data_IF_262727451823
#
_entry.id   IF_262727451823
#
_cell.length_a   1.000
_cell.length_b   1.000
_cell.length_c   1.000
_cell.angle_alpha   90.00
_cell.angle_beta   90.00
_cell.angle_gamma   90.00
#
_symmetry.space_group_name_H-M   'P 1'
#
loop_
_entity.id
_entity.type
_entity.pdbx_description
1 polymer ?
#
# COMPACT_ATOMS: atom_id res chain seq x y z
N UNK A 1 -17.45 37.73 -6.08
CA UNK A 1 -15.67 36.99 -6.44
C UNK A 1 -14.78 37.04 -4.69
N UNK A 2 -16.28 36.71 -4.48
CA UNK A 2 -15.90 35.57 -2.76
C UNK A 2 -16.29 34.59 -3.35
N UNK A 3 -15.74 33.29 -2.88
CA UNK A 3 -16.10 31.55 -2.36
C UNK A 3 -15.56 30.99 -3.57
N UNK A 4 -14.90 30.90 -4.68
CA UNK A 4 -14.23 30.27 -5.38
C UNK A 4 -12.60 29.80 -4.61
N UNK A 5 -12.15 29.97 -3.27
CA UNK A 5 -11.37 29.95 -2.82
C UNK A 5 -11.38 28.56 -2.13
N UNK A 6 -12.84 28.37 -1.72
CA UNK A 6 -13.10 26.98 -0.73
C UNK A 6 -13.84 25.84 -1.42
N UNK A 7 -13.65 26.18 -2.20
CA UNK A 7 -13.84 24.69 -3.07
C UNK A 7 -12.58 23.95 -3.93
N UNK A 8 -11.16 24.11 -3.09
CA UNK A 8 -9.98 23.66 -3.04
C UNK A 8 -9.60 22.62 -1.75
N UNK A 9 -8.70 21.63 -2.65
CA UNK A 9 -8.40 20.84 -1.17
C UNK A 9 -6.77 20.25 -1.86
N UNK A 10 -6.12 20.76 -0.96
CA UNK A 10 -4.88 20.21 -1.33
C UNK A 10 -4.10 18.96 -0.48
N UNK A 11 -3.95 17.90 -0.84
CA UNK A 11 -3.48 17.00 -0.28
C UNK A 11 -1.61 16.44 -0.20
N UNK A 12 -1.09 16.01 0.68
CA UNK A 12 0.14 15.19 0.43
C UNK A 12 0.79 13.69 1.12
N UNK A 13 1.28 13.06 0.29
CA UNK A 13 1.29 12.21 0.85
C UNK A 13 2.78 11.54 0.71
N UNK A 14 3.59 11.22 1.89
CA UNK A 14 5.29 10.89 2.26
C UNK A 14 5.36 9.16 3.07
N UNK A 15 5.91 8.90 2.79
CA UNK A 15 6.67 7.69 3.38
C UNK A 15 7.84 8.40 4.08
N UNK A 16 7.84 8.76 5.17
CA UNK A 16 9.43 9.12 6.28
C UNK A 16 10.08 8.45 6.53
N UNK A 17 9.95 6.81 6.13
CA UNK A 17 11.51 5.82 7.18
C UNK A 17 11.91 5.99 7.84
N UNK A 18 10.45 6.35 8.75
CA UNK A 18 11.07 6.38 10.33
C UNK A 18 11.46 5.84 11.53
N UNK A 19 11.80 4.37 10.94
CA UNK A 19 12.13 3.07 11.53
C UNK A 19 13.32 3.29 12.79
N UNK A 20 12.48 2.78 13.88
CA UNK A 20 13.63 3.06 14.94
C UNK A 20 14.77 3.11 15.33
N UNK A 21 15.55 1.76 14.58
CA UNK A 21 17.10 1.53 14.88
C UNK A 21 17.52 1.16 13.83
N UNK A 22 16.57 1.44 12.27
CA UNK A 22 17.37 1.02 10.92
C UNK A 22 17.16 2.05 9.96
N UNK A 23 16.38 3.74 10.49
CA UNK A 23 16.57 4.64 9.79
C UNK A 23 18.00 5.50 10.05
N UNK A 24 18.62 5.83 9.19
CA UNK A 24 19.40 6.76 9.07
C UNK A 24 19.27 8.42 9.24
N UNK A 25 19.97 8.92 10.41
CA UNK A 25 19.77 9.93 10.47
C UNK A 25 18.12 10.43 10.95
N UNK A 26 17.54 9.99 11.68
CA UNK A 26 15.84 9.70 11.97
C UNK A 26 15.60 10.62 12.59
N UNK A 27 16.33 10.78 13.54
CA UNK A 27 15.40 12.26 14.26
C UNK A 27 15.90 13.91 13.66
N UNK A 28 17.33 13.70 13.21
CA UNK A 28 16.87 14.75 12.48
C UNK A 28 16.58 15.14 11.48
N UNK A 29 16.22 13.74 10.06
CA UNK A 29 15.23 14.11 9.23
C UNK A 29 13.86 13.88 9.68
N UNK A 30 13.30 13.57 10.81
CA UNK A 30 12.05 14.01 11.19
C UNK A 30 11.85 15.16 11.52
N UNK A 31 12.97 16.29 12.09
CA UNK A 31 13.05 17.52 11.99
C UNK A 31 13.29 18.05 11.12
N UNK A 32 13.46 17.81 10.21
CA UNK A 32 13.55 18.33 8.97
C UNK A 32 12.03 18.72 8.43
N UNK A 33 11.77 17.25 8.34
CA UNK A 33 10.22 16.99 7.74
C UNK A 33 9.60 18.25 8.55
N UNK A 34 9.25 18.01 9.67
CA UNK A 34 8.22 19.01 10.70
C UNK A 34 8.78 20.50 10.29
N UNK A 35 9.66 20.67 10.13
CA UNK A 35 9.82 22.20 9.83
C UNK A 35 9.58 22.79 8.53
N UNK A 36 9.88 21.57 7.29
CA UNK A 36 9.34 21.86 6.21
C UNK A 36 7.83 22.02 6.20
N UNK A 37 7.07 21.15 6.37
CA UNK A 37 5.64 21.27 6.80
C UNK A 37 5.64 22.47 7.71
N UNK A 38 6.37 22.62 8.58
CA UNK A 38 5.90 24.25 9.04
C UNK A 38 6.01 25.30 8.44
N UNK A 39 6.74 25.42 7.68
CA UNK A 39 7.13 26.44 6.88
C UNK A 39 6.19 26.56 5.61
N UNK A 40 5.71 25.79 5.13
CA UNK A 40 4.77 25.20 3.95
C UNK A 40 3.19 26.16 3.96
N UNK A 41 3.75 27.05 4.52
CA UNK A 41 2.33 27.61 4.70
C UNK A 41 1.81 28.19 2.99
N UNK A 42 3.08 28.88 2.33
CA UNK A 42 2.09 29.20 0.81
C UNK A 42 1.74 28.05 0.11
N UNK A 43 2.53 26.99 0.52
CA UNK A 43 1.55 25.21 0.00
C UNK A 43 0.31 25.11 0.22
N UNK A 44 -0.36 25.57 1.13
CA UNK A 44 -1.47 25.70 2.01
C UNK A 44 -1.88 24.37 1.66
N UNK A 45 -1.52 23.09 2.42
CA UNK A 45 -1.97 21.94 2.10
C UNK A 45 -3.36 21.93 3.73
N UNK A 46 -4.24 20.57 3.02
CA UNK A 46 -5.16 20.44 3.77
C UNK A 46 -5.67 19.51 4.74
N UNK A 47 -4.82 18.18 3.99
CA UNK A 47 -4.56 17.13 4.28
C UNK A 47 -3.27 16.16 4.23
N UNK A 48 -2.45 15.94 5.26
CA UNK A 48 -1.38 15.13 5.09
C UNK A 48 -0.96 13.60 5.66
N UNK A 49 -0.83 12.79 4.43
CA UNK A 49 -0.64 11.27 5.14
C UNK A 49 0.50 10.80 5.07
N UNK A 50 1.00 10.55 6.23
CA UNK A 50 2.37 10.09 6.74
C UNK A 50 2.26 8.53 6.70
N UNK A 51 3.37 7.63 6.13
CA UNK A 51 3.58 6.24 6.59
C UNK A 51 5.25 6.02 6.56
N UNK A 52 5.09 5.19 7.68
CA UNK A 52 6.27 4.76 8.53
C UNK A 52 6.64 5.86 9.49
N UNK A 53 6.06 6.25 10.47
CA UNK A 53 6.10 7.07 11.57
C UNK A 53 6.08 6.25 12.54
N UNK A 54 7.32 5.10 12.88
CA UNK A 54 7.08 4.17 13.27
C UNK A 54 7.03 4.28 15.03
N UNK A 55 7.78 5.79 15.52
CA UNK A 55 7.76 6.12 16.72
C UNK A 55 7.03 7.58 17.31
N UNK A 56 5.86 7.06 18.20
CA UNK A 56 5.21 8.47 18.91
C UNK A 56 5.38 9.72 18.71
N UNK A 57 6.61 9.77 19.78
CA UNK A 57 7.27 11.13 19.65
C UNK A 57 7.31 11.99 18.24
N UNK A 58 8.46 11.04 17.19
CA UNK A 58 8.25 10.98 15.84
C UNK A 58 7.00 12.33 15.33
N UNK A 59 5.88 11.45 15.42
CA UNK A 59 4.85 11.89 14.81
C UNK A 59 4.53 13.00 15.78
N UNK A 60 4.37 13.57 16.96
CA UNK A 60 3.88 14.44 18.09
C UNK A 60 4.88 15.65 17.53
N UNK A 61 5.92 15.43 17.03
CA UNK A 61 6.67 16.40 16.81
C UNK A 61 6.18 16.96 15.52
N UNK A 62 6.30 16.38 14.17
CA UNK A 62 5.73 16.18 12.96
C UNK A 62 4.08 17.56 13.18
N UNK A 63 3.32 16.61 13.93
CA UNK A 63 2.17 17.17 14.64
C UNK A 63 1.90 18.97 15.19
N UNK A 64 2.92 18.87 16.16
CA UNK A 64 2.92 19.88 16.46
C UNK A 64 3.64 21.19 15.41
N UNK A 65 4.56 20.99 15.06
CA UNK A 65 5.18 21.51 13.71
C UNK A 65 4.09 22.25 13.19
N UNK A 66 3.74 21.51 12.55
CA UNK A 66 2.36 21.33 11.58
C UNK A 66 1.40 22.14 11.88
N UNK A 67 1.21 22.81 13.58
CA UNK A 67 -0.16 24.08 13.86
C UNK A 67 0.88 25.17 13.13
N UNK A 68 2.11 25.47 13.18
CA UNK A 68 2.59 26.69 12.99
C UNK A 68 1.73 26.87 11.09
N UNK A 69 1.91 26.07 10.53
CA UNK A 69 1.09 25.56 8.72
C UNK A 69 -0.27 25.76 9.10
N UNK A 70 -1.00 26.56 10.64
CA UNK A 70 -2.72 26.31 10.47
C UNK A 70 -3.15 25.06 10.29
N UNK A 71 -2.18 23.34 10.74
CA UNK A 71 -2.96 22.30 10.25
C UNK A 71 -3.33 21.64 11.66
N UNK A 72 -4.23 21.72 12.37
CA UNK A 72 -4.20 22.15 14.09
C UNK A 72 -5.09 20.67 14.46
N UNK A 73 -5.29 19.94 13.72
CA UNK A 73 -5.65 18.11 13.95
C UNK A 73 -4.51 16.99 13.39
N UNK A 74 -4.57 16.10 14.29
CA UNK A 74 -4.21 15.40 13.80
C UNK A 74 -4.41 13.68 14.42
N UNK A 75 -3.65 12.70 13.92
CA UNK A 75 -4.21 11.88 14.42
C UNK A 75 -3.04 10.62 13.73
N UNK A 76 -2.81 10.44 14.99
CA UNK A 76 -1.71 8.48 14.66
C UNK A 76 -2.40 7.64 14.84
N UNK A 77 -2.44 6.12 14.51
CA UNK A 77 -3.25 5.09 14.06
C UNK A 77 -1.99 3.85 14.53
N UNK A 78 -3.11 3.01 15.62
CA UNK A 78 -1.84 2.14 16.16
C UNK A 78 -2.39 0.90 15.33
N UNK A 79 -2.04 -0.24 14.82
CA UNK A 79 -2.17 -1.48 14.22
C UNK A 79 -1.32 -2.42 14.72
N UNK A 80 -1.47 -4.01 14.79
CA UNK A 80 -0.99 -5.22 14.82
C UNK A 80 0.05 -4.84 15.92
N UNK A 81 1.21 -5.69 16.44
CA UNK A 81 1.95 -5.73 17.53
C UNK A 81 2.93 -4.49 17.73
N UNK A 82 3.37 -3.82 16.65
CA UNK A 82 4.33 -2.72 16.59
C UNK A 82 3.96 -1.40 15.78
N UNK A 83 2.82 -1.36 15.31
CA UNK A 83 2.25 -0.22 14.89
C UNK A 83 2.12 -0.30 13.35
N UNK A 84 1.17 0.20 12.64
CA UNK A 84 1.08 0.66 11.02
C UNK A 84 2.19 1.72 10.22
N UNK A 85 2.71 2.32 11.58
CA UNK A 85 3.94 4.32 11.22
C UNK A 85 2.63 4.61 10.22
N UNK A 86 1.18 4.97 10.46
CA UNK A 86 0.30 5.72 9.79
C UNK A 86 -0.11 6.65 10.76
N UNK A 87 -0.03 7.83 10.18
CA UNK A 87 -0.74 8.69 10.47
C UNK A 87 -1.41 9.56 9.60
N UNK A 88 -1.86 10.34 9.92
CA UNK A 88 -3.02 11.99 9.15
C UNK A 88 -3.39 13.29 10.24
N UNK A 89 -2.91 14.26 9.47
CA UNK A 89 -2.79 15.75 9.83
C UNK A 89 -3.73 16.15 9.18
N UNK A 90 -4.68 17.63 9.31
CA UNK A 90 -5.62 17.96 8.94
C UNK A 90 -5.84 19.49 8.99
N UNK A 91 -5.93 20.31 8.34
CA UNK A 91 -6.47 21.67 8.97
C UNK A 91 -8.20 21.62 8.93
N UNK A 92 -8.46 20.63 8.88
CA UNK A 92 -10.15 20.97 8.81
C UNK A 92 -10.51 19.82 10.27
N UNK A 93 -11.23 20.23 10.99
CA UNK A 93 -12.00 19.40 11.90
C UNK A 93 -11.91 17.85 11.63
N UNK A 94 -11.83 16.91 12.29
CA UNK A 94 -11.74 15.46 11.98
C UNK A 94 -13.25 14.99 12.78
N UNK A 95 -14.08 14.77 11.74
CA UNK A 95 -15.51 14.68 12.13
C UNK A 95 -15.25 12.92 12.69
N UNK A 96 -15.08 11.92 12.22
CA UNK A 96 -14.68 10.74 12.18
C UNK A 96 -12.91 10.40 12.32
N UNK A 97 -12.19 9.24 12.34
CA UNK A 97 -11.31 8.24 12.11
C UNK A 97 -11.85 6.87 12.37
N UNK A 98 -11.04 6.26 11.52
CA UNK A 98 -11.00 4.61 11.85
C UNK A 98 -9.61 4.08 11.29
N UNK A 99 -9.11 2.83 11.93
CA UNK A 99 -7.83 1.93 11.64
C UNK A 99 -8.81 0.62 10.93
N UNK A 100 -8.17 0.33 9.84
CA UNK A 100 -8.80 -1.78 9.54
C UNK A 100 -7.34 -1.87 9.14
N UNK A 101 -6.87 -2.93 10.42
CA UNK A 101 -5.64 -3.77 9.81
C UNK A 101 -5.75 -4.46 8.75
N UNK A 102 -4.85 -4.64 7.90
CA UNK A 102 -4.84 -5.65 6.71
C UNK A 102 -4.82 -7.05 7.16
N UNK A 103 -5.70 -8.31 6.63
CA UNK A 103 -6.00 -9.59 6.82
C UNK A 103 -4.93 -10.33 6.86
N UNK A 104 -3.97 -9.81 6.01
CA UNK A 104 -2.70 -10.68 5.26
C UNK A 104 -1.48 -9.59 5.17
N UNK A 105 -0.75 -9.78 6.04
CA UNK A 105 0.73 -8.83 6.53
C UNK A 105 2.10 -9.95 6.39
N UNK A 106 1.84 -10.90 5.82
CA UNK A 106 3.16 -11.80 5.80
C UNK A 106 2.99 -13.68 6.43
N UNK A 107 4.33 -13.75 6.29
CA UNK A 107 4.14 -15.28 7.43
C UNK A 107 4.67 -14.98 8.96
N UNK A 108 3.66 -15.49 9.21
CA UNK A 108 3.59 -16.53 10.71
C UNK A 108 4.59 -16.23 11.37
N UNK A 109 6.00 -16.48 11.00
CA UNK A 109 7.31 -16.78 11.22
C UNK A 109 8.25 -15.49 11.80
N UNK A 110 7.72 -15.74 12.88
CA UNK A 110 8.98 -14.72 13.67
C UNK A 110 10.80 -13.87 13.24
N UNK A 111 10.40 -12.77 12.99
CA UNK A 111 11.00 -11.86 12.43
C UNK A 111 11.83 -12.33 10.66
N UNK A 112 10.88 -12.69 10.41
CA UNK A 112 11.40 -13.34 8.68
C UNK A 112 10.10 -12.08 8.31
N UNK A 113 9.12 -12.12 8.41
CA UNK A 113 7.93 -10.71 7.87
C UNK A 113 7.24 -9.62 8.51
N UNK A 114 7.02 -8.98 7.66
CA UNK A 114 6.02 -7.80 7.96
C UNK A 114 4.81 -8.21 8.73
N UNK A 115 4.41 -9.45 9.51
CA UNK A 115 4.03 -10.32 9.97
C UNK A 115 2.88 -9.54 11.27
N UNK A 116 4.11 -9.30 12.06
CA UNK A 116 4.07 -8.04 13.34
C UNK A 116 3.73 -6.10 12.84
N UNK A 117 4.30 -6.01 11.96
CA UNK A 117 3.89 -4.36 11.99
C UNK A 117 2.61 -4.90 11.07
N UNK A 118 1.78 -4.28 11.49
CA UNK A 118 0.53 -4.57 11.19
C UNK A 118 -0.20 -3.56 10.08
N UNK A 119 0.14 -3.65 8.88
CA UNK A 119 -0.05 -3.15 7.54
C UNK A 119 -1.30 -3.08 7.69
N UNK A 120 -1.82 -1.24 7.49
CA UNK A 120 -3.40 -0.99 7.71
C UNK A 120 -3.77 -0.05 6.27
N UNK A 121 -5.05 0.15 6.42
CA UNK A 121 -5.75 1.31 5.95
C UNK A 121 -5.96 1.89 7.07
N UNK A 122 -5.94 3.44 6.96
CA UNK A 122 -6.41 4.22 8.16
C UNK A 122 -7.06 5.39 7.38
N UNK A 123 -8.22 6.18 8.41
CA UNK A 123 -8.81 7.17 7.29
C UNK A 123 -9.36 8.65 8.02
N UNK A 124 -9.36 9.33 7.95
CA UNK A 124 -10.56 10.80 8.41
C UNK A 124 -11.72 11.20 8.20
N UNK A 125 -12.61 11.55 8.03
CA UNK A 125 -13.61 11.96 7.32
C UNK A 125 -13.34 13.61 7.76
N UNK A 126 -13.34 14.51 6.84
CA UNK A 126 -13.45 16.12 7.27
C UNK A 126 -14.75 17.07 6.20
N UNK A 127 -15.05 17.53 7.00
CA UNK A 127 -16.01 18.23 6.39
C UNK A 127 -15.62 19.85 5.52
N UNK A 128 -15.99 19.72 4.25
CA UNK A 128 -15.52 20.69 3.20
C UNK A 128 -16.90 21.36 3.12
N UNK A 129 -16.64 22.93 3.60
CA UNK A 129 -17.73 23.78 3.48
C UNK A 129 -17.98 23.97 2.04
N UNK A 130 -19.34 24.06 2.12
CA UNK A 130 -20.70 23.79 0.38
C UNK A 130 -20.74 22.61 -0.14
N UNK A 131 -19.35 21.74 -0.07
CA UNK A 131 -19.31 20.44 -1.20
C UNK A 131 -20.05 19.38 -0.09
N UNK A 132 -19.45 18.78 1.55
CA UNK A 132 -19.86 18.06 2.13
C UNK A 132 -18.52 17.18 2.83
N UNK A 133 -19.40 15.81 3.05
CA UNK A 133 -18.06 15.18 3.76
C UNK A 133 -16.96 14.55 2.38
N UNK A 134 -15.47 14.78 2.82
CA UNK A 134 -14.65 13.97 2.00
C UNK A 134 -13.65 13.06 3.34
N UNK A 135 -13.76 11.54 2.48
CA UNK A 135 -12.79 10.61 3.11
C UNK A 135 -11.79 10.22 2.74
N UNK A 136 -10.70 11.15 3.66
CA UNK A 136 -8.78 10.62 3.17
C UNK A 136 -8.79 9.29 3.69
N UNK A 137 -8.29 8.83 3.55
CA UNK A 137 -7.65 7.44 3.39
C UNK A 137 -6.33 7.25 2.88
N UNK A 138 -5.51 6.72 4.31
CA UNK A 138 -4.01 6.68 4.65
C UNK A 138 -3.68 5.12 4.13
N UNK A 139 -2.64 4.60 3.41
CA UNK A 139 -2.46 3.27 3.51
C UNK A 139 -1.07 3.09 3.11
N UNK A 140 -0.46 2.05 3.70
CA UNK A 140 1.03 1.52 3.49
C UNK A 140 1.01 -0.09 3.18
N UNK A 141 1.04 -0.40 2.03
CA UNK A 141 0.92 -1.86 1.73
C UNK A 141 2.05 -2.72 1.93
N UNK A 142 1.57 -4.52 1.93
CA UNK A 142 2.84 -4.89 2.34
C UNK A 142 4.02 -5.15 0.86
N UNK A 143 5.07 -5.60 1.26
CA UNK A 143 6.33 -5.34 1.20
C UNK A 143 7.41 -6.31 0.86
N UNK A 144 7.38 -7.53 1.32
CA UNK A 144 8.30 -8.59 1.12
C UNK A 144 8.58 -9.19 -0.53
N UNK A 145 10.08 -8.80 -0.55
CA UNK A 145 10.56 -9.62 -1.91
C UNK A 145 10.12 -8.94 -3.49
N UNK A 146 9.55 -7.98 -3.33
CA UNK A 146 10.11 -7.41 -4.69
C UNK A 146 8.24 -6.92 -5.06
N UNK A 147 8.01 -6.25 -6.28
CA UNK A 147 6.80 -5.54 -7.05
C UNK A 147 6.04 -6.99 -8.20
N UNK A 148 6.91 -8.39 -8.08
CA UNK A 148 6.91 -9.55 -8.94
C UNK A 148 5.24 -10.05 -8.50
N UNK A 149 4.52 -10.27 -9.28
CA UNK A 149 3.10 -10.63 -9.18
C UNK A 149 3.12 -12.79 -8.55
N UNK A 150 4.22 -12.65 -8.22
CA UNK A 150 4.47 -14.15 -8.05
C UNK A 150 3.75 -14.52 -6.33
N UNK A 151 3.95 -15.26 -5.91
CA UNK A 151 2.82 -15.84 -4.00
C UNK A 151 3.04 -14.64 -3.19
N UNK A 152 4.06 -14.39 -3.47
CA UNK A 152 4.52 -13.26 -2.68
C UNK A 152 3.06 -12.05 -2.78
N UNK A 153 3.11 -11.43 -3.86
CA UNK A 153 2.07 -10.26 -4.53
C UNK A 153 0.57 -10.84 -3.95
N UNK A 154 0.14 -12.13 -3.88
CA UNK A 154 -0.85 -12.60 -3.08
C UNK A 154 -1.45 -11.78 -1.38
N UNK A 155 -0.89 -11.24 -1.07
CA UNK A 155 -0.84 -10.30 0.07
C UNK A 155 -1.26 -8.86 -0.44
N UNK A 156 -0.70 -8.55 -0.98
CA UNK A 156 -0.76 -7.45 -1.77
C UNK A 156 -2.61 -6.92 -2.45
N UNK A 157 -2.57 -8.12 -3.55
CA UNK A 157 -3.96 -8.50 -3.86
C UNK A 157 -4.86 -8.56 -2.98
N UNK A 158 -5.11 -8.97 -2.15
CA UNK A 158 -5.66 -9.07 -1.43
C UNK A 158 -6.11 -8.03 -0.62
N UNK A 159 -5.03 -7.12 -0.17
CA UNK A 159 -5.15 -5.66 0.50
C UNK A 159 -5.78 -5.27 -0.61
N UNK A 160 -5.56 -4.85 -1.51
CA UNK A 160 -6.29 -4.05 -2.99
C UNK A 160 -7.58 -4.26 -3.14
N UNK A 161 -8.11 -5.58 -2.96
CA UNK A 161 -9.25 -6.05 -2.86
C UNK A 161 -10.29 -5.49 -2.16
N UNK A 162 -9.46 -5.28 -0.36
CA UNK A 162 -10.15 -4.47 0.60
C UNK A 162 -10.34 -3.06 0.42
N UNK A 163 -9.21 -2.56 0.16
CA UNK A 163 -9.20 -1.42 0.09
C UNK A 163 -10.32 -0.47 -0.90
N UNK A 164 -9.98 -1.29 -2.04
CA UNK A 164 -11.03 -1.01 -3.27
C UNK A 164 -12.67 -0.85 -2.79
N UNK A 165 -12.85 -1.60 -2.24
CA UNK A 165 -14.02 -2.39 -1.13
C UNK A 165 -14.40 -1.28 -0.22
N UNK A 166 -13.69 -0.77 0.60
CA UNK A 166 -13.56 0.06 1.11
C UNK A 166 -13.97 1.40 0.60
N UNK A 167 -13.46 2.22 -0.22
CA UNK A 167 -13.41 3.11 -1.10
C UNK A 167 -15.02 3.58 -2.08
N UNK A 168 -15.57 2.35 -2.29
CA UNK A 168 -17.07 2.13 -3.32
C UNK A 168 -18.00 2.19 -2.18
N UNK A 169 -17.95 1.75 -0.76
CA UNK A 169 -18.80 1.90 0.23
C UNK A 169 -18.57 3.15 0.81
N UNK A 170 -17.41 3.65 0.82
CA UNK A 170 -17.66 5.47 1.27
C UNK A 170 -18.04 5.93 0.00
N UNK A 171 -18.04 6.09 -1.21
CA UNK A 171 -18.45 6.94 -2.32
C UNK A 171 -20.17 6.44 -2.64
N UNK A 172 -20.37 5.17 -1.96
CA UNK A 172 -22.04 5.00 -2.30
C UNK A 172 -22.75 5.48 -0.85
N UNK A 173 -22.01 5.74 0.50
CA UNK A 173 -22.81 6.73 1.45
C UNK A 173 -22.36 8.34 1.06
N UNK A 174 -22.55 8.70 -0.31
CA UNK A 174 -22.68 9.79 -0.83
C UNK A 174 -21.44 10.57 -0.10
N UNK A 175 -20.16 10.25 0.07
CA UNK A 175 -19.09 10.72 0.29
C UNK A 175 -17.59 10.76 -0.68
N UNK A 176 -17.38 12.27 -0.89
CA UNK A 176 -16.18 12.16 -1.60
C UNK A 176 -14.67 11.08 -1.12
N UNK A 177 -13.56 10.31 -2.08
CA UNK A 177 -13.17 9.74 -1.46
C UNK A 177 -11.95 9.94 -1.92
N UNK A 178 -10.77 10.31 -1.39
CA UNK A 178 -9.02 10.02 -1.57
C UNK A 178 -8.51 8.85 -0.80
N UNK A 179 -7.77 8.42 -1.78
CA UNK A 179 -6.87 7.35 -0.69
C UNK A 179 -5.28 7.86 -1.42
N UNK A 180 -4.96 7.49 -0.29
CA UNK A 180 -3.62 8.01 -0.71
C UNK A 180 -2.90 6.95 0.41
N UNK A 181 -1.34 7.16 -0.22
CA UNK A 181 -0.04 6.07 1.06
C UNK A 181 0.76 5.41 -0.26
N UNK A 182 1.55 4.92 0.34
CA UNK A 182 2.49 3.69 -0.50
C UNK A 182 2.29 2.57 -0.52
N UNK A 183 1.35 2.12 -1.89
CA UNK A 183 1.08 1.00 -2.51
C UNK A 183 2.16 0.02 -2.58
N UNK A 184 3.23 0.43 -2.40
CA UNK A 184 3.90 -0.80 -2.77
C UNK A 184 3.70 -1.38 -4.17
N UNK A 185 3.63 -1.00 -5.00
CA UNK A 185 3.17 -1.37 -6.19
C UNK A 185 3.11 -0.55 -7.46
N UNK A 186 3.27 -0.80 -8.69
CA UNK A 186 4.18 0.41 -9.57
C UNK A 186 2.88 -0.14 -10.89
N UNK A 187 2.04 1.10 -11.31
CA UNK A 187 0.98 1.61 -11.87
C UNK A 187 0.39 0.55 -13.21
N UNK A 188 1.39 -0.34 -13.74
CA UNK A 188 1.10 -1.44 -14.52
C UNK A 188 1.11 -2.29 -14.01
N UNK A 189 0.79 -2.62 -12.45
CA UNK A 189 0.61 -3.98 -11.98
C UNK A 189 -0.60 -4.06 -11.81
N UNK A 190 -1.20 -6.06 -11.34
CA UNK A 190 -2.47 -6.03 -11.21
C UNK A 190 -3.07 -5.55 -9.79
N UNK A 191 -2.66 -5.41 -9.29
CA UNK A 191 -2.57 -4.73 -7.84
C UNK A 191 -3.38 -3.37 -7.96
N UNK A 192 -2.82 -2.13 -8.66
CA UNK A 192 -3.24 -0.98 -9.69
C UNK A 192 -4.40 -1.11 -10.29
N UNK A 193 -4.38 -2.13 -10.89
CA UNK A 193 -6.01 -2.25 -11.48
C UNK A 193 -6.54 -3.05 -11.13
N UNK A 194 -6.46 -3.37 -10.16
CA UNK A 194 -7.54 -3.46 -8.62
C UNK A 194 -8.35 -2.77 -8.37
N UNK A 195 -7.44 -1.65 -7.93
CA UNK A 195 -7.64 -0.79 -7.22
C UNK A 195 -8.46 0.32 -8.13
N UNK A 196 -7.79 0.80 -9.05
CA UNK A 196 -8.54 1.57 -10.14
C UNK A 196 -9.90 1.27 -10.66
N UNK A 197 -9.95 -0.50 -10.84
CA UNK A 197 -11.21 -0.73 -11.77
C UNK A 197 -12.38 -1.34 -10.56
N UNK A 198 -11.92 -2.13 -9.68
CA UNK A 198 -12.83 -2.39 -8.05
C UNK A 198 -13.41 -1.63 -7.62
N UNK A 199 -11.78 -0.53 -6.96
CA UNK A 199 -12.36 0.67 -6.52
C UNK A 199 -12.87 1.87 -6.83
N UNK A 200 -13.01 1.57 -8.52
CA UNK A 200 -13.32 2.77 -9.48
C UNK A 200 -12.53 4.25 -8.74
N UNK A 201 -11.60 3.81 -8.93
CA UNK A 201 -10.17 5.36 -8.20
C UNK A 201 -9.69 5.58 -9.48
N UNK A 202 -9.66 6.83 -9.69
CA UNK A 202 -9.09 7.95 -10.92
C UNK A 202 -7.48 7.92 -10.16
N UNK A 203 -6.28 7.90 -10.60
CA UNK A 203 -5.25 8.73 -10.51
C UNK A 203 -5.02 9.84 -10.93
N UNK A 204 -4.74 10.76 -9.66
CA UNK A 204 -4.12 12.18 -10.05
C UNK A 204 -3.46 12.29 -10.92
N UNK A 205 -1.84 11.68 -10.43
CA UNK A 205 -1.10 12.08 -11.01
C UNK A 205 -1.23 11.62 -12.89
N UNK A 206 -1.45 10.26 -13.13
CA UNK A 206 -2.32 10.39 -14.30
C UNK A 206 -3.08 11.19 -15.09
N UNK A 207 -4.29 11.72 -14.17
CA UNK A 207 -5.13 12.75 -14.85
C UNK A 207 -4.32 14.06 -15.29
N UNK A 208 -3.50 14.24 -14.43
CA UNK A 208 -2.40 15.77 -14.45
C UNK A 208 -1.13 15.47 -15.34
N UNK A 209 -1.16 14.28 -15.88
CA UNK A 209 0.13 14.54 -16.54
C UNK A 209 -0.06 13.97 -17.73
N UNK A 210 1.04 14.31 -19.09
CA UNK A 210 0.66 13.51 -20.77
C UNK A 210 1.21 11.64 -20.12
N UNK A 211 0.76 10.92 -20.96
CA UNK A 211 1.15 9.54 -20.41
C UNK A 211 3.10 9.40 -20.81
N UNK A 212 3.89 8.82 -20.07
CA UNK A 212 5.23 8.96 -20.49
C UNK A 212 5.76 8.26 -21.48
N UNK A 213 6.41 8.13 -22.08
CA UNK A 213 6.56 7.00 -22.79
C UNK A 213 7.28 5.99 -23.17
N UNK A 214 6.95 4.73 -23.26
CA UNK A 214 7.02 3.17 -23.19
C UNK A 214 9.07 3.62 -22.91
N UNK A 215 9.37 2.61 -22.04
CA UNK A 215 10.73 2.47 -21.48
C UNK A 215 11.29 2.17 -22.71
N UNK A 216 11.23 1.47 -23.83
CA UNK A 216 12.07 1.07 -25.00
C UNK A 216 11.77 2.12 -25.84
N UNK A 217 11.36 2.96 -25.65
CA UNK A 217 11.77 4.08 -26.40
C UNK A 217 12.46 5.43 -26.51
N UNK A 218 13.03 5.36 -28.08
CA UNK A 218 14.24 6.36 -27.88
C UNK A 218 14.08 7.34 -27.48
N UNK A 219 12.81 7.96 -26.94
CA UNK A 219 12.37 9.41 -26.31
C UNK A 219 12.69 8.90 -24.68
N UNK A 220 12.63 7.83 -24.30
CA UNK A 220 12.46 7.81 -22.99
C UNK A 220 14.23 7.66 -22.62
N UNK A 221 14.69 6.84 -23.59
CA UNK A 221 16.16 6.91 -23.72
C UNK A 221 16.65 8.01 -23.51
N UNK A 222 16.16 8.98 -23.85
CA UNK A 222 17.18 10.46 -23.93
C UNK A 222 16.86 10.92 -23.26
N UNK A 223 15.91 10.66 -21.24
CA UNK A 223 15.76 11.71 -20.20
C UNK A 223 16.91 11.45 -19.49
N UNK A 224 17.05 12.34 -19.07
CA UNK A 224 17.97 12.61 -17.63
C UNK A 224 16.97 11.98 -16.59
N UNK A 225 17.90 11.81 -15.58
CA UNK A 225 16.87 11.14 -14.30
C UNK A 225 15.84 12.33 -13.99
N UNK A 226 15.89 13.07 -13.84
CA UNK A 226 15.01 14.30 -13.65
C UNK A 226 13.74 14.46 -14.60
N UNK A 227 14.21 14.52 -15.92
CA UNK A 227 12.66 14.23 -16.62
C UNK A 227 12.51 13.04 -16.35
N UNK A 228 12.84 11.97 -16.63
CA UNK A 228 12.54 10.40 -15.83
C UNK A 228 11.52 10.67 -14.71
N UNK A 229 11.80 11.61 -13.60
CA UNK A 229 11.35 11.58 -12.17
C UNK A 229 10.11 11.82 -12.75
N UNK A 230 9.82 13.13 -13.15
CA UNK A 230 8.59 13.91 -13.71
C UNK A 230 7.57 13.29 -14.61
N UNK A 231 8.38 12.22 -15.25
CA UNK A 231 7.58 12.00 -16.33
C UNK A 231 6.77 11.12 -16.32
N UNK A 232 7.40 9.93 -15.04
CA UNK A 232 6.86 8.88 -14.85
C UNK A 232 6.20 8.80 -13.40
N UNK A 233 6.48 9.94 -12.32
CA UNK A 233 6.09 9.80 -11.44
C UNK A 233 7.25 9.35 -10.47
N UNK A 234 8.08 9.24 -10.52
CA UNK A 234 8.89 8.65 -9.55
C UNK A 234 8.94 8.78 -7.94
N UNK A 235 8.72 7.82 -7.14
CA UNK A 235 9.00 8.64 -5.76
C UNK A 235 9.79 7.93 -4.91
N UNK A 236 10.24 6.18 -5.48
CA UNK A 236 11.08 5.44 -4.99
C UNK A 236 12.29 4.95 -5.69
N UNK A 237 13.35 4.68 -5.39
CA UNK A 237 14.32 4.10 -6.12
C UNK A 237 14.53 4.90 -6.77
N UNK A 238 14.67 5.94 -6.86
CA UNK A 238 15.72 7.20 -7.97
C UNK A 238 16.86 7.52 -7.52
N UNK A 239 17.85 7.32 -8.21
CA UNK A 239 19.43 7.69 -8.90
C UNK A 239 19.01 9.27 -8.15
N UNK A 240 18.21 10.13 -8.27
CA UNK A 240 18.53 11.35 -7.48
C UNK A 240 18.39 11.73 -5.95
N UNK A 241 17.78 10.27 -4.97
CA UNK A 241 17.51 10.22 -4.12
C UNK A 241 18.93 9.24 -3.23
N UNK A 242 19.46 10.15 -2.15
CA UNK A 242 20.69 9.59 -1.68
C UNK A 242 20.82 8.37 -1.41
N UNK A 243 19.92 7.91 -1.00
CA UNK A 243 19.53 6.18 -0.06
C UNK A 243 19.43 5.27 -1.10
N UNK A 244 18.66 5.82 -2.34
CA UNK A 244 18.77 4.73 -3.16
C UNK A 244 19.75 4.38 -4.45
N UNK A 245 20.62 5.95 -4.73
CA UNK A 245 21.42 5.85 -5.33
C UNK A 245 22.58 5.27 -5.21
N UNK A 246 23.22 4.60 -3.99
CA UNK A 246 24.45 4.07 -3.56
C UNK A 246 23.42 1.98 -4.37
N UNK A 247 22.85 1.65 -3.75
CA UNK A 247 22.41 0.30 -4.06
C UNK A 247 21.82 0.26 -5.64
N UNK A 248 21.24 1.69 -6.53
CA UNK A 248 20.93 1.44 -8.02
C UNK A 248 22.66 1.33 -8.61
N UNK A 249 23.20 2.00 -7.77
CA UNK A 249 25.07 1.47 -8.56
C UNK A 249 25.22 0.46 -9.03
N UNK A 250 24.88 -0.91 -7.97
CA UNK A 250 25.29 -2.10 -8.01
C UNK A 250 24.32 -2.64 -8.99
N UNK A 251 22.73 -2.32 -9.56
CA UNK A 251 22.39 -2.74 -9.88
C UNK A 251 22.59 -3.27 -11.57
N UNK A 252 22.14 -4.02 -12.24
CA UNK A 252 22.61 -4.49 -13.60
C UNK A 252 21.67 -3.25 -14.66
N UNK A 253 22.88 -2.97 -15.54
CA UNK A 253 21.51 -1.67 -16.49
C UNK A 253 20.87 -2.48 -17.25
N UNK A 254 20.36 -3.43 -17.41
CA UNK A 254 19.27 -4.18 -17.84
C UNK A 254 18.13 -4.37 -16.61
N UNK A 255 18.33 -3.48 -15.40
CA UNK A 255 17.32 -3.61 -14.72
C UNK A 255 16.01 -2.57 -14.73
N UNK A 256 14.95 -3.26 -14.86
CA UNK A 256 13.40 -2.16 -15.00
C UNK A 256 13.71 -0.88 -14.25
N UNK A 257 13.90 -1.01 -12.89
CA UNK A 257 14.36 0.09 -12.05
C UNK A 257 15.47 1.02 -12.68
N UNK A 258 16.21 0.35 -13.69
CA UNK A 258 17.68 1.27 -13.91
C UNK A 258 17.21 2.00 -15.14
N UNK A 259 16.68 1.43 -16.19
CA UNK A 259 15.94 1.99 -17.25
C UNK A 259 14.93 2.57 -16.90
N UNK A 260 13.78 2.75 -15.75
CA UNK A 260 12.67 3.32 -16.28
C UNK A 260 13.21 4.72 -14.93
N UNK A 261 14.47 4.50 -14.57
CA UNK A 261 14.58 6.04 -13.27
C UNK A 261 14.40 5.66 -12.13
N UNK A 262 13.63 4.70 -11.86
CA UNK A 262 13.26 4.45 -10.32
C UNK A 262 11.61 3.80 -10.30
N UNK A 263 10.92 3.62 -9.46
CA UNK A 263 9.91 3.44 -8.97
C UNK A 263 8.65 4.43 -9.17
N UNK A 264 7.13 4.67 -9.41
CA UNK A 264 5.95 5.25 -8.54
C UNK A 264 5.06 3.84 -7.72
N UNK A 265 5.56 4.44 -6.80
CA UNK A 265 5.18 3.32 -5.22
C UNK A 265 3.57 4.25 -4.17
N UNK A 266 4.18 5.73 -4.37
CA UNK A 266 3.24 6.32 -4.01
C UNK A 266 2.28 7.60 -4.53
N UNK A 267 0.58 7.13 -4.19
CA UNK A 267 -0.28 7.85 -5.09
C UNK A 267 -0.97 8.55 -4.35
N UNK A 268 -1.43 9.19 -5.02
CA UNK A 268 -3.26 10.05 -4.76
C UNK A 268 -4.18 9.57 -5.75
N UNK A 269 -4.93 9.04 -5.13
CA UNK A 269 -6.38 8.00 -5.91
C UNK A 269 -7.71 8.75 -5.49
N UNK A 270 -8.60 9.11 -6.03
CA UNK A 270 -9.72 9.52 -5.81
C UNK A 270 -11.36 9.22 -7.02
N UNK A 271 -12.14 9.54 -5.61
CA UNK A 271 -13.49 9.52 -6.88
C UNK A 271 -13.99 10.08 -6.16
N UNK A 272 -15.24 10.62 -6.70
CA UNK A 272 -16.50 11.33 -6.04
C UNK A 272 -17.73 10.51 -6.11
N UNK A 273 -18.39 10.76 -5.07
CA UNK A 273 -20.08 9.67 -5.08
C UNK A 273 -21.02 9.99 -6.50
N UNK A 274 -21.48 9.17 -6.98
CA UNK A 274 -22.25 9.34 -8.05
C UNK A 274 -23.11 10.11 -8.25
N UNK A 275 -23.81 10.21 -7.22
CA UNK A 275 -25.13 11.17 -6.99
C UNK A 275 -24.81 12.03 -6.26
N UNK A 276 -23.39 12.96 -6.33
CA UNK A 276 -22.44 14.29 -5.65
C UNK A 276 -23.11 15.24 -7.02
N UNK A 277 -23.70 16.56 -6.58
CA UNK A 277 -23.67 17.49 -7.81
C UNK A 277 -22.24 18.18 -7.54
N UNK A 278 -21.18 18.08 -6.67
CA UNK A 278 -19.79 18.36 -6.70
C UNK A 278 -18.94 17.17 -6.99
N UNK A 279 -18.09 17.27 -7.84
CA UNK A 279 -17.41 16.36 -8.31
C UNK A 279 -15.68 16.71 -8.07
N UNK A 280 -14.40 15.74 -7.93
CA UNK A 280 -13.25 16.27 -7.36
C UNK A 280 -12.48 15.97 -8.57
N UNK A 281 -12.07 16.68 -8.91
CA UNK A 281 -10.95 17.35 -10.35
C UNK A 281 -9.40 17.66 -9.89
N UNK A 282 -8.57 16.77 -10.21
CA UNK A 282 -7.43 17.31 -10.24
C UNK A 282 -7.11 18.21 -10.81
N UNK A 283 -6.26 19.08 -10.13
CA UNK A 283 -5.88 20.22 -11.27
C UNK A 283 -4.45 20.33 -11.31
N UNK A 284 -3.87 19.89 -10.48
CA UNK A 284 -2.32 19.76 -10.86
C UNK A 284 -1.47 18.80 -9.53
N UNK A 285 -0.79 17.64 -9.64
CA UNK A 285 0.26 17.03 -9.20
C UNK A 285 1.71 17.46 -9.11
N UNK A 286 2.44 17.29 -7.84
CA UNK A 286 3.97 17.43 -7.27
C UNK A 286 4.87 16.54 -6.59
N UNK A 287 5.75 16.73 -7.08
CA UNK A 287 6.90 15.92 -6.67
C UNK A 287 7.21 16.75 -5.20
N UNK A 288 7.09 16.06 -3.79
CA UNK A 288 7.88 17.12 -3.20
C UNK A 288 9.13 16.68 -2.50
N UNK A 289 10.35 17.37 -1.47
CA UNK A 289 11.29 16.93 -1.13
C UNK A 289 11.85 16.31 -1.07
N UNK A 290 12.38 16.45 -3.12
CA UNK A 290 13.32 15.83 -3.94
C UNK A 290 14.91 16.19 -4.02
N UNK A 291 14.91 17.46 -3.19
CA UNK A 291 15.92 17.68 -2.32
C UNK A 291 16.47 17.55 -1.59
N UNK A 292 18.02 17.32 -1.07
CA UNK A 292 18.60 17.11 0.05
C UNK A 292 18.36 18.34 1.21
N UNK A 293 17.89 17.66 2.81
CA UNK A 293 18.13 18.37 3.72
C UNK A 293 19.55 19.30 3.65
N UNK A 294 19.22 20.45 3.34
CA UNK A 294 20.21 21.41 3.34
C UNK A 294 21.30 21.55 4.35
N UNK A 295 20.88 21.40 5.55
CA UNK A 295 22.42 20.93 6.48
C UNK A 295 22.66 19.49 6.49
N UNK A 296 22.14 18.37 5.87
CA UNK A 296 22.34 16.91 6.72
C UNK A 296 23.21 16.62 4.68
N UNK A 297 22.77 17.08 4.06
CA UNK A 297 23.36 16.32 2.76
C UNK A 297 22.49 15.00 2.11
N UNK A 298 21.35 14.83 2.83
CA UNK A 298 20.92 13.83 2.54
C UNK A 298 19.52 13.89 2.25
N UNK A 299 18.49 13.08 1.75
CA UNK A 299 17.09 13.02 1.50
C UNK A 299 16.56 13.39 2.51
N UNK A 300 14.99 13.65 2.91
CA UNK A 300 14.02 13.94 3.82
C UNK A 300 14.07 12.48 4.28
N UNK A 301 13.69 11.36 3.11
CA UNK A 301 13.32 9.99 3.08
C UNK A 301 14.09 9.46 2.04
N UNK A 302 13.78 8.05 1.96
CA UNK A 302 13.64 6.98 0.83
C UNK A 302 12.93 6.71 -0.39
N UNK A 303 11.62 7.78 0.02
CA UNK A 303 10.97 8.31 -0.86
C UNK A 303 10.76 9.55 -0.99
N UNK A 304 10.28 9.90 -1.92
CA UNK A 304 9.76 11.69 -2.46
C UNK A 304 8.08 11.62 -2.09
N UNK A 305 7.63 12.84 -1.77
CA UNK A 305 6.41 13.17 -1.35
C UNK A 305 6.07 13.22 -2.75
N UNK A 306 4.51 13.23 -2.89
CA UNK A 306 3.27 13.24 -3.58
C UNK A 306 2.37 14.06 -2.69
N UNK A 307 2.27 15.45 -3.94
CA UNK A 307 1.39 16.51 -3.64
C UNK A 307 0.47 16.23 -4.80
N UNK A 308 -1.17 16.50 -4.33
CA UNK A 308 -2.32 16.71 -5.66
C UNK A 308 -3.05 17.80 -5.06
N UNK A 309 -3.34 18.83 -5.85
CA UNK A 309 -4.18 19.28 -5.71
C UNK A 309 -5.76 19.13 -6.40
N UNK A 310 -6.79 19.16 -5.75
CA UNK A 310 -8.04 19.17 -6.22
C UNK A 310 -8.99 20.53 -6.09
N UNK A 311 -9.79 20.75 -7.15
CA UNK A 311 -10.87 21.50 -7.22
C UNK A 311 -12.15 20.29 -6.92
N UNK A 312 -13.40 21.32 -6.93
CA UNK A 312 -14.64 20.21 -6.76
C UNK A 312 -15.47 21.18 -8.01
N UNK A 313 -15.81 20.74 -8.89
CA UNK A 313 -16.48 20.89 -10.39
C UNK A 313 -17.69 20.28 -10.03
N UNK A 314 -19.10 21.14 -10.95
CA UNK A 314 -20.34 20.59 -10.94
C UNK A 314 -20.50 19.16 -12.19
N UNK A 315 -19.01 19.17 -13.28
CA UNK A 315 -18.71 18.39 -14.12
C UNK A 315 -18.87 16.88 -13.64
N UNK A 316 -19.56 16.42 -14.24
CA UNK A 316 -19.38 14.60 -14.16
C UNK A 316 -18.24 13.92 -14.43
N UNK A 317 -17.42 13.25 -12.99
CA UNK A 317 -16.67 12.98 -13.30
C UNK A 317 -16.52 11.25 -13.79
N UNK A 318 -15.82 11.09 -14.66
CA UNK A 318 -15.53 10.00 -15.68
C UNK A 318 -14.66 9.35 -14.86
N UNK A 319 -15.33 8.19 -14.59
CA UNK A 319 -14.60 7.08 -13.37
C UNK A 319 -14.61 6.01 -14.56
N UNK A 320 -12.84 5.23 -13.87
CA UNK A 320 -12.30 4.36 -14.76
C UNK A 320 -13.41 2.95 -14.89
N UNK A 321 -13.05 2.40 -16.28
CA UNK A 321 -13.99 0.94 -16.65
C UNK A 321 -14.13 0.01 -15.40
N UNK A 322 -15.38 -0.27 -15.42
CA UNK A 322 -15.52 -1.59 -14.58
C UNK A 322 -14.53 -2.74 -14.46
N UNK A 323 -14.54 -3.18 -13.37
CA UNK A 323 -13.62 -4.53 -13.04
C UNK A 323 -14.08 -5.50 -14.65
N UNK A 324 -13.30 -6.55 -14.89
CA UNK A 324 -13.15 -6.94 -15.70
C UNK A 324 -13.06 -8.31 -15.95
N UNK A 325 -13.31 -9.25 -16.48
CA UNK A 325 -12.38 -10.72 -16.31
C UNK A 325 -11.53 -11.29 -16.23
N UNK A 326 -10.81 -10.41 -17.28
CA UNK A 326 -9.85 -10.96 -17.68
C UNK A 326 -8.64 -9.95 -17.07
N UNK A 327 -8.88 -9.45 -16.01
CA UNK A 327 -7.86 -8.66 -14.62
C UNK A 327 -8.03 -9.55 -13.58
N UNK A 328 -9.59 -10.15 -13.26
CA UNK A 328 -9.58 -11.12 -11.93
C UNK A 328 -9.18 -12.20 -12.41
N UNK A 329 -8.72 -12.82 -13.70
CA UNK A 329 -8.07 -14.64 -13.88
C UNK A 329 -7.02 -14.75 -13.40
N UNK A 330 -5.90 -13.72 -13.51
CA UNK A 330 -4.84 -14.00 -13.24
C UNK A 330 -4.79 -13.25 -11.81
N UNK A 331 -5.28 -12.40 -11.40
CA UNK A 331 -5.13 -12.54 -9.70
C UNK A 331 -6.02 -13.91 -8.62
N UNK A 332 -7.06 -14.08 -9.13
CA UNK A 332 -7.50 -15.39 -8.41
C UNK A 332 -6.46 -16.81 -8.46
N UNK A 333 -5.76 -16.60 -9.89
CA UNK A 333 -4.63 -17.59 -9.91
C UNK A 333 -3.49 -17.77 -9.02
N UNK A 334 -2.79 -16.37 -8.97
CA UNK A 334 -1.92 -16.20 -7.58
C UNK A 334 -2.53 -16.47 -5.86
N UNK A 335 -3.58 -16.48 -5.99
CA UNK A 335 -4.07 -16.22 -4.48
C UNK A 335 -4.30 -17.69 -4.08
N UNK A 336 -5.04 -18.86 -5.59
CA UNK A 336 -5.16 -20.07 -5.19
C UNK A 336 -3.28 -20.56 -5.13
N UNK A 337 -2.69 -19.97 -5.85
CA UNK A 337 -1.37 -20.75 -5.99
C UNK A 337 -0.73 -20.39 -4.40
N UNK A 338 -0.88 -19.16 -3.88
CA UNK A 338 -0.46 -18.80 -2.37
C UNK A 338 -1.22 -19.47 -1.28
N UNK A 339 -2.73 -19.74 -1.26
CA UNK A 339 -3.15 -20.86 -0.94
C UNK A 339 -2.68 -22.00 -0.87
N UNK A 340 -2.60 -22.82 -1.51
CA UNK A 340 -1.95 -24.10 -1.43
C UNK A 340 -0.45 -24.14 -1.35
N UNK A 341 0.34 -22.94 -1.53
CA UNK A 341 1.63 -22.50 -0.58
C UNK A 341 1.78 -22.59 0.63
N UNK A 342 0.92 -21.69 1.39
CA UNK A 342 0.74 -22.05 2.33
C UNK A 342 0.37 -22.74 2.98
N UNK A 343 -0.65 -23.24 2.79
CA UNK A 343 -0.97 -25.16 3.20
C UNK A 343 0.29 -26.01 3.01
N UNK A 344 1.11 -25.76 1.73
CA UNK A 344 2.30 -27.09 1.94
C UNK A 344 3.01 -26.47 3.13
N UNK A 345 3.64 -25.13 3.32
CA UNK A 345 4.50 -24.72 4.65
C UNK A 345 3.76 -25.32 5.86
N UNK A 346 2.55 -25.23 6.04
CA UNK A 346 1.90 -25.60 7.04
C UNK A 346 2.44 -26.81 7.46
N UNK A 347 2.06 -28.04 6.36
CA UNK A 347 1.95 -29.23 6.51
C UNK A 347 3.55 -29.96 6.69
N UNK A 348 4.31 -28.82 6.36
CA UNK A 348 6.01 -29.45 6.36
C UNK A 348 6.19 -29.06 7.37
N UNK A 349 5.45 -27.59 8.28
CA UNK A 349 6.12 -26.69 9.89
C UNK A 349 5.59 -28.20 10.83
N UNK A 350 4.75 -28.58 10.66
CA UNK A 350 3.85 -29.49 11.39
C UNK A 350 4.59 -30.90 11.63
N UNK A 351 5.28 -31.84 10.52
CA UNK A 351 6.08 -32.20 9.87
C UNK A 351 7.78 -32.15 11.02
N UNK A 352 7.77 -31.03 10.92
CA UNK A 352 9.25 -30.82 11.39
C UNK A 352 8.72 -30.47 12.91
N UNK A 353 7.47 -30.12 13.56
CA UNK A 353 7.21 -30.45 15.09
C UNK A 353 6.84 -31.72 15.32
N UNK A 354 6.61 -32.49 14.73
CA UNK A 354 6.64 -34.48 14.68
C UNK A 354 8.16 -34.70 14.81
N UNK A 355 8.68 -33.88 14.01
CA UNK A 355 10.67 -34.32 14.17
C UNK A 355 11.05 -34.05 15.41
N UNK A 356 10.51 -32.22 15.78
CA UNK A 356 11.56 -32.10 16.96
C UNK A 356 10.26 -33.07 18.35
N UNK A 357 9.39 -33.19 18.33
CA UNK A 357 9.12 -34.34 19.74
C UNK A 357 9.75 -35.35 19.61
N UNK A 358 10.57 -36.20 18.62
CA UNK A 358 10.68 -37.75 18.27
C UNK A 358 12.44 -37.09 18.57
N UNK A 359 12.92 -36.00 18.50
CA UNK A 359 14.14 -35.36 18.70
C UNK A 359 14.47 -35.57 20.69
N UNK A 360 13.03 -34.41 20.47
CA UNK A 360 13.25 -34.59 22.28
C UNK A 360 13.31 -35.35 23.24
N UNK A 361 12.01 -36.52 22.67
CA UNK A 361 12.50 -38.11 23.38
C UNK A 361 13.96 -38.42 23.28
N UNK A 362 14.28 -38.95 22.01
CA UNK A 362 15.57 -39.09 22.09
C UNK A 362 16.90 -38.05 22.65
N UNK A 363 16.55 -37.56 22.78
CA UNK A 363 17.66 -36.36 23.74
C UNK A 363 17.42 -36.49 25.45
N UNK A 364 16.19 -36.66 25.87
CA UNK A 364 15.87 -37.55 26.99
C UNK A 364 16.32 -38.84 27.39
N UNK A 365 15.79 -40.04 25.90
CA UNK A 365 16.45 -40.67 26.15
C UNK A 365 18.38 -41.06 26.55
N UNK A 366 18.31 -40.93 25.71
CA UNK A 366 20.34 -40.64 25.38
C UNK A 366 21.04 -39.97 26.91
N UNK A 367 20.06 -38.57 27.48
CA UNK A 367 20.93 -37.99 28.22
C UNK A 367 20.77 -39.15 29.45
N UNK A 368 20.05 -40.51 29.95
CA UNK A 368 19.87 -41.22 30.83
C UNK A 368 21.17 -42.38 30.97
N UNK A 369 21.88 -42.17 29.14
CA UNK A 369 23.14 -43.62 29.03
C UNK A 369 24.62 -42.53 29.03
N UNK A 370 24.48 -41.19 29.24
CA UNK A 370 25.70 -40.00 28.95
C UNK A 370 26.59 -41.04 30.01
N UNK A 371 28.00 -41.55 29.58
CA UNK A 371 29.15 -41.55 30.58
C UNK A 371 29.59 -40.11 31.48
N UNK A 372 30.10 -39.13 30.49
CA UNK A 372 30.45 -38.27 31.06
C UNK A 372 29.39 -37.02 31.56
N UNK A 373 29.17 -37.05 32.78
CA UNK A 373 28.51 -35.94 33.21
C UNK A 373 29.28 -34.39 32.99
N UNK A 374 30.24 -34.30 32.83
CA UNK A 374 30.75 -33.06 32.38
C UNK A 374 29.99 -32.68 30.85
N UNK A 375 29.30 -33.57 30.21
CA UNK A 375 28.57 -33.02 29.27
C UNK A 375 27.00 -32.89 28.91
N UNK A 376 26.72 -33.06 30.20
CA UNK A 376 25.00 -33.13 30.71
C UNK A 376 24.61 -31.50 30.17
N UNK A 377 25.12 -30.49 30.71
CA UNK A 377 24.48 -29.28 29.98
C UNK A 377 24.21 -28.95 28.34
N UNK A 378 24.95 -29.95 27.29
CA UNK A 378 24.64 -29.85 26.30
C UNK A 378 23.37 -30.67 25.71
N UNK A 379 22.80 -31.51 26.90
CA UNK A 379 21.44 -32.46 26.45
C UNK A 379 20.42 -31.01 26.81
N UNK A 380 20.68 -30.73 27.89
CA UNK A 380 19.63 -29.47 28.63
C UNK A 380 19.85 -28.49 27.68
N UNK A 381 20.84 -28.03 26.95
CA UNK A 381 20.65 -26.74 25.70
C UNK A 381 20.08 -27.28 24.67
N UNK A 382 20.85 -28.38 23.99
CA UNK A 382 19.57 -29.27 22.76
C UNK A 382 18.44 -29.38 23.46
N UNK A 383 18.11 -29.52 24.27
CA UNK A 383 16.64 -29.91 24.79
C UNK A 383 15.72 -28.95 24.57
N UNK A 384 16.62 -27.82 25.52
CA UNK A 384 15.65 -26.00 25.12
C UNK A 384 15.40 -25.93 23.93
N UNK A 385 16.40 -26.34 22.97
CA UNK A 385 16.49 -24.94 21.52
C UNK A 385 15.50 -26.34 21.01
N UNK A 386 15.68 -27.29 21.01
CA UNK A 386 14.97 -28.44 20.44
C UNK A 386 12.96 -28.05 20.55
N UNK A 387 12.90 -27.99 22.14
CA UNK A 387 11.59 -27.42 22.47
C UNK A 387 10.98 -25.86 22.12
N UNK A 388 12.10 -25.30 21.73
CA UNK A 388 11.62 -23.71 21.30
C UNK A 388 11.50 -23.73 19.86
N UNK A 389 12.14 -24.90 18.95
CA UNK A 389 11.70 -24.71 17.91
C UNK A 389 10.06 -25.79 17.53
N UNK A 390 10.23 -26.78 18.06
CA UNK A 390 8.73 -27.47 18.46
C UNK A 390 8.09 -26.49 18.46
N UNK A 391 7.64 -25.88 19.51
CA UNK A 391 6.73 -24.58 19.65
C UNK A 391 6.52 -23.82 18.80
N UNK A 392 7.61 -23.09 18.54
CA UNK A 392 7.65 -22.47 17.47
C UNK A 392 6.90 -22.82 15.51
N UNK A 393 7.13 -24.93 15.56
CA UNK A 393 6.80 -24.79 14.47
C UNK A 393 5.12 -25.02 14.40
N UNK A 394 4.91 -25.55 15.80
CA UNK A 394 3.05 -25.63 16.24
C UNK A 394 2.79 -24.91 15.68
N UNK A 395 3.40 -23.66 16.15
CA UNK A 395 2.29 -22.55 16.64
C UNK A 395 2.08 -22.17 15.08
N UNK A 396 3.63 -21.79 14.14
CA UNK A 396 3.58 -21.30 12.74
C UNK A 396 2.77 -22.35 12.05
N UNK A 397 2.63 -23.85 11.76
CA UNK A 397 2.38 -24.72 11.25
C UNK A 397 0.34 -24.77 11.34
N UNK A 398 0.19 -24.86 12.53
CA UNK A 398 -1.34 -24.81 13.56
C UNK A 398 -1.59 -23.82 13.06
N UNK A 399 -1.53 -22.43 13.73
CA UNK A 399 -2.40 -21.35 13.73
C UNK A 399 -2.19 -20.32 12.33
N UNK A 400 -0.82 -20.13 12.73
CA UNK A 400 -0.14 -19.21 11.62
C UNK A 400 -1.07 -19.95 9.85
N UNK A 401 -0.66 -20.93 9.42
CA UNK A 401 -0.59 -22.04 8.15
C UNK A 401 -2.33 -21.40 7.99
N UNK A 402 -3.30 -22.42 9.15
CA UNK A 402 -4.71 -22.04 8.95
C UNK A 402 -5.63 -20.44 9.31
N UNK A 403 -4.95 -19.47 9.67
CA UNK A 403 -5.15 -18.30 9.22
C UNK A 403 -5.17 -17.83 8.15
N UNK A 404 -3.60 -17.87 7.61
CA UNK A 404 -3.61 -17.75 6.31
C UNK A 404 -4.53 -18.36 5.36
N UNK A 405 -4.55 -19.56 5.58
CA UNK A 405 -5.25 -20.48 4.34
C UNK A 405 -6.43 -19.81 3.87
N UNK A 406 -7.31 -19.75 5.71
CA UNK A 406 -8.78 -19.19 5.87
C UNK A 406 -8.84 -17.84 5.61
N UNK A 407 -7.88 -16.61 5.41
CA UNK A 407 -7.89 -15.13 4.87
C UNK A 407 -7.55 -15.25 3.35
N UNK A 408 -6.97 -16.36 2.94
CA UNK A 408 -7.07 -16.22 1.42
C UNK A 408 -8.17 -17.16 0.73
N UNK A 409 -9.01 -17.73 1.51
CA UNK A 409 -10.02 -18.60 1.57
C UNK A 409 -11.34 -17.31 0.98
N UNK A 410 -11.29 -17.05 1.57
CA UNK A 410 -12.25 -15.82 2.02
C UNK A 410 -11.90 -14.74 1.04
N UNK A 411 -11.09 -14.12 0.61
CA UNK A 411 -10.57 -13.05 -0.61
C UNK A 411 -10.89 -13.97 -1.92
N UNK A 412 -10.57 -15.06 -2.07
CA UNK A 412 -10.91 -15.66 -3.51
C UNK A 412 -12.58 -16.12 -3.32
N UNK A 413 -13.03 -16.18 -2.42
CA UNK A 413 -14.74 -16.83 -2.38
C UNK A 413 -15.62 -15.40 -2.88
N UNK A 414 -15.09 -14.42 -2.21
CA UNK A 414 -15.54 -12.97 -2.72
C UNK A 414 -14.99 -12.55 -4.26
N UNK A 415 -13.87 -12.79 -4.03
CA UNK A 415 -13.40 -12.46 -5.62
C UNK A 415 -14.02 -12.99 -7.25
N UNK A 416 -14.30 -14.59 -6.78
CA UNK A 416 -15.13 -15.38 -7.52
C UNK A 416 -16.60 -15.30 -7.68
N UNK A 417 -17.46 -14.47 -6.44
CA UNK A 417 -18.69 -14.40 -6.40
C UNK A 417 -18.76 -13.14 -7.40
N UNK A 418 -17.85 -12.31 -7.11
CA UNK A 418 -17.75 -10.82 -8.09
C UNK A 418 -17.88 -11.41 -9.59
N UNK A 419 -16.86 -12.02 -9.59
CA UNK A 419 -16.62 -12.63 -11.18
C UNK A 419 -18.07 -13.07 -12.08
N UNK A 420 -18.57 -13.82 -10.90
CA UNK A 420 -19.84 -14.71 -11.48
C UNK A 420 -20.93 -13.39 -11.57
N UNK A 421 -20.72 -12.40 -10.95
CA UNK A 421 -21.43 -11.27 -10.64
C UNK A 421 -21.52 -10.52 -12.30
N UNK A 422 -20.62 -10.44 -12.89
CA UNK A 422 -20.16 -9.68 -13.88
C UNK A 422 -20.24 -10.48 -15.09
N UNK A 423 -20.02 -11.60 -14.85
CA UNK A 423 -20.37 -12.72 -16.20
C UNK A 423 -21.75 -12.64 -16.50
N UNK A 424 -22.40 -12.69 -15.10
CA UNK A 424 -24.21 -12.84 -15.45
C UNK A 424 -24.99 -11.38 -16.43
N UNK A 425 -24.64 -10.55 -15.58
CA UNK A 425 -24.76 -9.57 -15.57
C UNK A 425 -24.35 -9.07 -17.24
N UNK A 426 -23.65 -9.11 -17.85
CA UNK A 426 -22.74 -9.48 -19.36
C UNK A 426 -23.46 -10.64 -20.37
N UNK A 427 -24.41 -11.35 -19.43
CA UNK A 427 -25.01 -12.55 -20.45
C UNK A 427 -26.29 -11.95 -21.25
N UNK A 428 -27.23 -10.97 -20.50
CA UNK A 428 -28.29 -10.22 -21.71
C UNK A 428 -27.79 -9.63 -22.70
N UNK A 429 -26.71 -8.69 -22.36
CA UNK A 429 -26.05 -7.75 -23.43
C UNK A 429 -25.51 -8.77 -24.13
N UNK A 430 -25.28 -9.80 -24.71
CA UNK A 430 -24.64 -10.39 -25.30
C UNK A 430 -25.87 -11.45 -26.57
N UNK A 431 -27.01 -11.19 -25.87
CA UNK A 431 -28.58 -11.83 -26.54
C UNK A 431 -29.08 -10.70 -27.21
N UNK A 432 -29.07 -9.55 -26.66
CA UNK A 432 -29.54 -8.02 -27.51
C UNK A 432 -28.80 -7.91 -29.05
N UNK A 433 -27.73 -8.88 -29.24
CA UNK A 433 -27.41 -8.14 -30.64
C UNK A 433 -27.39 -9.36 -31.30
N UNK A 434 -28.45 -9.49 -32.51
CA UNK A 434 -28.90 -10.66 -33.20
C UNK A 434 -30.77 -10.12 -32.86
N UNK A 435 -31.25 -9.57 -34.07
CA UNK A 435 -30.78 -9.55 -35.97
C UNK A 435 -31.91 -8.50 -36.37
N UNK A 436 -31.22 -7.48 -37.12
CA UNK A 436 -31.89 -7.08 -37.69
C UNK A 436 -32.19 -7.86 -39.58
N UNK A 437 -32.89 -7.95 -39.39
CA UNK A 437 -33.66 -9.43 -40.36
C UNK A 437 -33.59 -8.24 -42.03
N UNK A 438 -32.74 -8.48 -42.50
CA UNK A 438 -33.13 -7.88 -43.88
C UNK A 438 -33.61 -9.40 -44.66
N UNK A 439 -34.66 -8.88 -44.24
CA UNK A 439 -35.66 -9.93 -45.52
C UNK A 439 -36.72 -8.86 -45.57
N UNK A 440 -36.70 -7.46 -46.74
CA UNK A 440 -38.15 -7.15 -46.94
C UNK A 440 -37.84 -7.02 -48.18
N UNK A 441 -39.06 -7.46 -49.02
CA UNK A 441 -38.89 -8.48 -50.35
C UNK A 441 -39.64 -6.96 -51.17
N UNK A 442 -38.78 -7.30 -52.63
CA UNK A 442 -39.02 -6.56 -53.88
C UNK A 442 -38.34 -7.49 -54.78
N UNK A 443 -39.28 -7.96 -56.01
CA UNK A 443 -40.46 -8.52 -56.52
C UNK A 443 -40.44 -9.92 -56.71
#
# INVERSE_FOLDING_TARGET
>A
MADTERTRLRVLTLNCWGLWLLADKRRQRIAAIADWIANSHDAQFDVIALQEVWVRADFDLIADRAKDAGMTHSRFFYSGAIGSGLGLISRHPIVSAFVSPYLLNGSPIPFVDDWFAGKAVCGITVQVPAVGKVDVLNTHMFAPGGEADNVKGAHRIAQAWDLARMAVEKAERGRHVIVMGDFNSQPHSIIMDIIRTHGRLLDAFAETHPEPPSITSAAHRSFTPLEAMHAHGITCDSPLNTYSAPKLRKRSKGDEVIIRGGKRLDYVLYRSPAESDWQLEPESTSLELTEPVPHLGVSYSDHFGLSATFTFSKTQQRLPYSLRPDLLSPALSTLHAAQRASMRSSKLQLQLFAACVLAALGLTVSSSFEPLRALNWLFTLLGVMTGAAGATFLYTGFIGGRWVAGQLKNVIAEMEAELERIRITRRPERRSVDLVDHSGWTQ
#
